data_IF_769248750192
#
_entry.id   IF_769248750192
#
_cell.length_a   1.000
_cell.length_b   1.000
_cell.length_c   1.000
_cell.angle_alpha   90.00
_cell.angle_beta   90.00
_cell.angle_gamma   90.00
#
_symmetry.space_group_name_H-M   'P 1'
#
loop_
_entity.id
_entity.type
_entity.pdbx_description
1 polymer ?
#
# COMPACT_ATOMS: atom_id res chain seq x y z
N UNK A 1 2.18 17.00 7.80
CA UNK A 1 3.00 15.96 7.55
C UNK A 1 2.55 14.42 9.13
N UNK A 2 2.07 13.92 8.44
CA UNK A 2 1.58 12.45 9.66
C UNK A 2 2.81 11.41 9.80
N UNK A 3 2.09 11.43 11.06
CA UNK A 3 3.43 10.50 12.04
C UNK A 3 3.90 8.96 11.18
N UNK A 4 4.51 9.55 9.86
CA UNK A 4 4.90 8.37 9.06
C UNK A 4 6.44 8.67 8.92
N UNK A 5 7.11 10.01 9.59
CA UNK A 5 8.14 10.11 9.89
C UNK A 5 8.84 10.18 10.92
N UNK A 6 8.08 9.98 11.98
CA UNK A 6 7.86 8.90 13.45
C UNK A 6 8.04 7.31 13.01
N UNK A 7 7.58 6.67 12.47
CA UNK A 7 7.21 5.59 12.35
C UNK A 7 8.78 5.16 11.27
N UNK A 8 8.97 5.44 10.74
CA UNK A 8 10.30 5.45 9.89
C UNK A 8 11.20 5.15 11.11
N UNK A 9 11.64 6.51 11.70
CA UNK A 9 12.27 6.91 12.62
C UNK A 9 12.42 5.66 13.65
N UNK A 10 11.01 4.80 14.08
CA UNK A 10 10.82 3.84 15.11
C UNK A 10 11.39 2.60 13.92
N UNK A 11 10.93 2.47 12.91
CA UNK A 11 11.30 1.12 11.86
C UNK A 11 13.12 1.28 11.66
N UNK A 12 13.33 2.19 11.53
CA UNK A 12 15.26 2.36 11.44
C UNK A 12 16.14 1.79 12.99
N UNK A 13 15.60 2.04 13.91
CA UNK A 13 16.02 1.55 15.05
C UNK A 13 15.70 0.10 15.08
N UNK A 14 14.86 -0.82 14.50
CA UNK A 14 15.02 -2.40 14.98
C UNK A 14 15.75 -3.14 14.04
N UNK A 15 16.67 -4.30 14.42
CA UNK A 15 17.09 -5.17 13.79
C UNK A 15 16.19 -6.04 13.13
N UNK A 16 16.49 -5.94 12.09
CA UNK A 16 15.73 -6.50 11.21
C UNK A 16 16.11 -8.18 10.92
N UNK A 17 16.95 -8.55 11.33
CA UNK A 17 17.47 -9.78 11.62
C UNK A 17 16.28 -10.78 12.90
N UNK A 18 15.18 -10.84 12.39
CA UNK A 18 13.96 -11.81 13.01
C UNK A 18 14.21 -13.48 12.58
N UNK A 19 14.07 -13.52 13.78
CA UNK A 19 14.24 -15.29 13.87
C UNK A 19 13.11 -15.76 12.63
N UNK A 20 11.95 -15.07 12.95
CA UNK A 20 10.67 -15.87 11.88
C UNK A 20 10.96 -14.75 11.08
N UNK A 21 10.82 -15.29 9.31
CA UNK A 21 10.44 -14.59 8.67
C UNK A 21 9.53 -14.14 8.22
N UNK A 22 8.43 -14.67 8.40
CA UNK A 22 7.22 -13.18 8.41
C UNK A 22 7.51 -12.16 9.32
N UNK A 23 8.04 -12.40 10.02
CA UNK A 23 8.10 -10.74 10.95
C UNK A 23 9.17 -9.90 9.97
N UNK A 24 10.12 -10.32 9.47
CA UNK A 24 11.02 -9.88 7.96
C UNK A 24 9.95 -9.19 7.15
N UNK A 25 8.84 -10.03 6.84
CA UNK A 25 8.11 -9.66 5.67
C UNK A 25 7.22 -8.53 5.87
N UNK A 26 6.52 -8.93 7.27
CA UNK A 26 5.80 -7.50 7.76
C UNK A 26 6.77 -6.39 8.22
N UNK A 27 7.75 -6.18 8.66
CA UNK A 27 8.57 -5.32 9.14
C UNK A 27 8.98 -4.87 7.31
N UNK A 28 8.95 -5.21 6.31
CA UNK A 28 9.28 -4.07 5.04
C UNK A 28 8.10 -4.20 4.44
N UNK A 29 7.03 -4.86 4.79
CA UNK A 29 5.80 -4.42 4.16
C UNK A 29 5.13 -2.85 4.97
N UNK A 30 5.26 -2.52 6.08
CA UNK A 30 5.04 -1.50 6.98
C UNK A 30 6.00 -0.64 6.68
N UNK A 31 7.78 -0.51 6.69
CA UNK A 31 8.45 0.35 5.67
C UNK A 31 8.54 1.06 4.85
N UNK A 32 7.95 0.10 3.45
CA UNK A 32 7.61 0.17 2.44
C UNK A 32 6.45 1.20 2.11
N UNK A 33 4.98 0.90 2.99
CA UNK A 33 4.28 1.87 3.31
C UNK A 33 4.07 2.91 3.87
N UNK A 34 5.16 3.25 5.20
CA UNK A 34 5.56 4.63 5.34
C UNK A 34 6.30 5.39 4.83
N UNK A 35 7.37 4.78 3.76
CA UNK A 35 7.96 5.66 2.57
C UNK A 35 6.98 5.82 1.63
N UNK A 36 6.44 5.26 1.00
CA UNK A 36 5.24 5.55 0.30
C UNK A 36 4.37 6.70 0.61
N UNK A 37 4.17 6.93 1.55
CA UNK A 37 3.21 7.70 2.14
C UNK A 37 3.90 8.66 2.51
N UNK A 38 4.98 8.74 2.73
CA UNK A 38 6.17 9.64 2.74
C UNK A 38 6.46 10.31 1.42
N UNK A 39 6.15 9.93 0.11
CA UNK A 39 6.25 10.40 -1.15
C UNK A 39 8.01 9.99 -1.87
N UNK A 40 8.52 9.18 -0.57
CA UNK A 40 9.93 8.47 -1.37
C UNK A 40 9.75 7.39 -1.99
N UNK A 41 9.60 7.50 -3.05
CA UNK A 41 8.86 6.23 -3.81
C UNK A 41 10.16 5.59 -4.75
N UNK A 42 11.14 6.47 -4.96
CA UNK A 42 12.57 5.58 -5.30
C UNK A 42 13.35 4.63 -4.51
N UNK A 43 13.40 5.24 -2.97
CA UNK A 43 13.72 4.42 -2.06
C UNK A 43 13.15 3.45 -1.63
N UNK A 44 11.39 3.46 -1.78
CA UNK A 44 10.43 2.38 -1.72
C UNK A 44 10.88 1.18 -2.34
N UNK A 45 10.77 1.83 -4.00
CA UNK A 45 10.98 0.55 -5.40
C UNK A 45 12.78 0.29 -4.81
N UNK A 46 13.78 0.65 -4.51
CA UNK A 46 14.89 0.02 -4.20
C UNK A 46 15.13 -0.79 -3.38
N UNK A 47 14.23 -0.75 -2.20
CA UNK A 47 13.93 -1.70 -1.42
C UNK A 47 12.81 -3.04 -1.52
N UNK A 48 11.91 -2.53 -2.49
CA UNK A 48 10.79 -3.52 -2.52
C UNK A 48 11.83 -4.51 -3.93
N UNK A 49 12.50 -3.85 -4.52
CA UNK A 49 13.21 -5.00 -5.66
C UNK A 49 14.66 -5.61 -4.73
N UNK A 50 15.07 -5.35 -3.73
CA UNK A 50 16.19 -5.67 -2.73
C UNK A 50 15.88 -6.83 -2.33
N UNK A 51 13.88 -6.84 -2.08
CA UNK A 51 13.14 -8.09 -1.11
C UNK A 51 12.21 -8.77 -2.03
N UNK A 52 12.48 -8.73 -3.33
CA UNK A 52 11.15 -9.20 -4.08
C UNK A 52 10.87 -10.79 -4.08
N UNK A 53 12.32 -11.66 -4.03
CA UNK A 53 12.46 -13.15 -3.87
C UNK A 53 11.61 -13.52 -2.22
N UNK A 54 12.21 -12.87 -1.38
CA UNK A 54 11.17 -12.84 -0.12
C UNK A 54 9.59 -12.55 -0.29
N UNK A 55 9.42 -11.71 -0.71
CA UNK A 55 7.65 -11.20 -1.48
C UNK A 55 6.95 -12.25 -2.20
N UNK A 56 7.89 -12.96 -3.17
CA UNK A 56 6.95 -14.26 -4.12
C UNK A 56 7.07 -15.16 -3.00
N UNK A 57 7.98 -15.55 -2.30
CA UNK A 57 7.53 -16.70 -1.45
C UNK A 57 6.25 -16.61 -0.47
N UNK A 58 6.50 -15.05 -0.14
CA UNK A 58 4.98 -14.98 0.66
C UNK A 58 3.36 -14.92 -0.57
N UNK A 59 3.66 -14.24 -1.38
CA UNK A 59 2.35 -14.18 -2.45
C UNK A 59 1.73 -15.81 -2.72
N UNK A 60 2.39 -16.92 -2.74
CA UNK A 60 2.14 -18.12 -3.08
C UNK A 60 1.28 -19.21 -1.40
N UNK A 61 1.63 -18.32 -0.25
CA UNK A 61 1.89 -19.11 0.70
C UNK A 61 -0.23 -18.67 1.27
N UNK A 62 -0.96 -19.45 0.86
CA UNK A 62 -2.37 -19.19 1.40
C UNK A 62 -2.77 -18.65 2.67
N UNK A 63 -2.22 -19.49 3.78
CA UNK A 63 -2.03 -19.30 5.12
C UNK A 63 -1.61 -17.91 5.78
N UNK A 64 -1.28 -17.20 4.45
CA UNK A 64 -0.83 -15.46 4.56
C UNK A 64 -1.39 -15.00 3.91
N UNK A 65 -2.58 -15.28 3.78
CA UNK A 65 -3.78 -13.92 2.89
C UNK A 65 -3.62 -12.48 3.16
N UNK A 66 -3.45 -12.10 4.11
CA UNK A 66 -3.46 -10.70 4.58
C UNK A 66 -2.14 -10.16 3.83
N UNK A 67 -0.82 -10.82 3.85
CA UNK A 67 0.80 -10.82 4.13
C UNK A 67 0.55 -10.95 2.27
N UNK A 68 0.09 -11.41 1.89
CA UNK A 68 -0.10 -11.35 0.26
C UNK A 68 -0.78 -10.56 -0.51
N UNK A 69 -2.20 -9.89 0.48
CA UNK A 69 -2.94 -9.00 -0.01
C UNK A 69 -1.95 -7.53 -0.15
N UNK A 70 -1.55 -8.06 0.84
CA UNK A 70 -0.74 -6.67 1.59
C UNK A 70 0.75 -6.37 0.73
N UNK A 71 1.18 -7.36 0.04
CA UNK A 71 2.51 -7.06 -0.95
C UNK A 71 2.09 -7.07 -2.32
N UNK A 72 0.57 -7.44 -2.63
CA UNK A 72 0.01 -7.34 -3.84
C UNK A 72 -0.68 -5.68 -4.17
N UNK A 73 -0.53 -4.89 -2.69
CA UNK A 73 -1.26 -3.26 -2.36
C UNK A 73 0.03 -2.75 -3.36
N UNK A 74 1.01 -3.33 -2.29
CA UNK A 74 2.56 -2.87 -2.96
C UNK A 74 2.95 -2.70 -4.72
N UNK A 75 2.66 -3.61 -4.85
CA UNK A 75 2.75 -4.13 -6.24
C UNK A 75 1.82 -2.93 -7.09
N UNK A 76 0.50 -2.82 -6.98
CA UNK A 76 -0.62 -1.99 -7.65
C UNK A 76 -0.31 -0.18 -7.31
N UNK A 77 0.83 0.09 -5.87
CA UNK A 77 1.18 1.16 -5.84
C UNK A 77 2.31 1.61 -6.60
N UNK A 78 3.59 0.61 -6.84
CA UNK A 78 4.17 1.10 -8.13
C UNK A 78 4.18 0.97 -9.19
N UNK A 79 2.67 -0.25 -9.62
CA UNK A 79 2.52 0.04 -10.88
C UNK A 79 1.81 1.43 -11.09
N UNK A 80 0.69 1.81 -10.37
CA UNK A 80 0.45 3.36 -10.74
C UNK A 80 1.98 4.12 -10.75
N UNK A 81 2.70 4.40 -10.03
CA UNK A 81 3.75 5.29 -9.88
C UNK A 81 4.47 4.79 -11.47
N UNK A 82 4.77 4.10 -12.06
CA UNK A 82 5.01 3.46 -13.18
C UNK A 82 4.64 3.76 -14.48
N UNK A 83 3.04 4.47 -13.98
CA UNK A 83 2.53 4.74 -15.31
C UNK A 83 1.88 3.10 -15.89
N UNK A 84 1.41 2.55 -15.76
CA UNK A 84 0.92 0.69 -15.50
C UNK A 84 -0.40 0.87 -15.06
N UNK A 85 -1.65 1.98 -15.51
CA UNK A 85 -2.64 2.27 -14.79
C UNK A 85 -3.44 0.88 -14.85
N UNK A 86 -3.38 0.56 -16.14
CA UNK A 86 -4.38 -0.86 -16.24
C UNK A 86 -4.20 -2.07 -15.12
N UNK A 87 -3.00 -2.28 -15.12
CA UNK A 87 -2.67 -3.60 -14.04
C UNK A 87 -2.34 -2.74 -12.82
N UNK A 88 -2.67 -1.53 -11.97
CA UNK A 88 -2.68 -0.93 -11.11
C UNK A 88 -4.10 -0.60 -10.70
N UNK A 89 -4.89 -0.61 -11.59
CA UNK A 89 -6.66 -0.34 -11.28
C UNK A 89 -7.15 -1.76 -10.28
N UNK A 90 -6.82 -3.09 -11.88
CA UNK A 90 -7.12 -4.57 -11.79
C UNK A 90 -6.86 -4.68 -10.44
N UNK A 91 -5.73 -4.60 -10.23
CA UNK A 91 -5.24 -5.11 -8.89
C UNK A 91 -5.88 -4.50 -7.33
N UNK A 92 -6.31 -2.98 -7.18
CA UNK A 92 -6.93 -2.14 -6.09
C UNK A 92 -8.06 -2.75 -6.42
N UNK A 93 -8.85 -2.90 -7.77
CA UNK A 93 -10.39 -3.38 -7.79
C UNK A 93 -10.48 -5.04 -6.79
N UNK A 94 -9.29 -6.19 -7.31
CA UNK A 94 -9.50 -7.40 -6.47
C UNK A 94 -9.21 -6.97 -5.72
N UNK A 95 -7.99 -6.14 -4.74
CA UNK A 95 -8.66 -6.05 -3.47
C UNK A 95 -9.28 -5.63 -2.89
N UNK A 96 -10.79 -4.64 -2.72
CA UNK A 96 -11.74 -4.56 -2.59
C UNK A 96 -12.08 -5.58 -1.70
N UNK A 97 -12.80 -6.26 -2.45
CA UNK A 97 -13.57 -7.79 -2.07
C UNK A 97 -13.00 -8.61 -1.01
N UNK A 98 -11.65 -8.80 -1.19
CA UNK A 98 -10.86 -9.68 -0.62
C UNK A 98 -10.39 -8.82 0.68
N UNK A 99 -10.17 -7.90 1.27
CA UNK A 99 -9.79 -7.61 2.79
C UNK A 99 -10.89 -6.93 3.08
N UNK A 100 -10.15 -7.56 4.81
CA UNK A 100 -11.46 -7.42 5.91
C UNK A 100 -11.65 -5.57 6.81
N UNK A 101 -10.06 -5.49 6.60
CA UNK A 101 -10.37 -3.79 7.55
C UNK A 101 -10.13 -3.09 6.74
N UNK A 102 -11.16 -1.78 7.26
CA UNK A 102 -11.55 -0.59 6.28
C UNK A 102 -10.17 0.04 6.37
N UNK A 103 -9.35 0.04 7.00
CA UNK A 103 -8.38 1.02 6.29
C UNK A 103 -7.13 0.68 5.39
N UNK A 104 -7.65 -0.60 4.98
CA UNK A 104 -6.86 -0.89 3.38
C UNK A 104 -8.00 -0.77 2.34
N UNK A 105 -8.85 -1.25 2.54
CA UNK A 105 -9.99 -0.40 1.52
C UNK A 105 -10.14 1.01 1.26
N UNK A 106 -9.74 1.77 1.97
CA UNK A 106 -9.53 3.19 2.15
C UNK A 106 -7.96 3.74 1.63
N UNK A 107 -7.13 2.81 1.85
CA UNK A 107 -5.74 2.67 0.51
C UNK A 107 -6.47 2.64 -0.94
N UNK A 108 -6.83 1.38 -1.07
CA UNK A 108 -7.80 0.89 -2.42
C UNK A 108 -8.44 1.81 -2.94
N UNK A 109 -9.62 1.98 -2.18
CA UNK A 109 -9.85 3.50 -2.58
C UNK A 109 -9.46 4.76 -3.07
N UNK A 110 -8.16 5.23 -2.16
CA UNK A 110 -7.36 6.11 -2.65
C UNK A 110 -6.78 6.20 -4.03
N UNK A 111 -6.13 4.84 -3.82
CA UNK A 111 -5.30 4.69 -5.39
C UNK A 111 -6.25 4.49 -6.39
N UNK A 112 -7.22 3.87 -6.24
CA UNK A 112 -8.19 3.86 -7.67
C UNK A 112 -8.89 5.42 -7.79
N UNK A 113 -8.94 6.43 -6.64
CA UNK A 113 -9.45 7.72 -7.09
C UNK A 113 -8.26 8.67 -7.98
N UNK A 114 -7.37 8.53 -7.67
CA UNK A 114 -6.06 9.27 -8.06
C UNK A 114 -6.07 8.47 -9.98
N UNK A 115 -6.29 6.95 -10.13
CA UNK A 115 -6.39 6.40 -11.31
C UNK A 115 -7.26 6.91 -12.06
N UNK A 116 -8.24 7.30 -11.75
CA UNK A 116 -9.67 7.80 -12.57
C UNK A 116 -9.30 8.87 -13.00
N UNK A 117 -8.44 9.76 -11.70
CA UNK A 117 -8.38 11.25 -12.20
C UNK A 117 -7.35 10.81 -13.21
N UNK A 118 -6.41 10.58 -13.49
CA UNK A 118 -5.24 10.39 -14.42
C UNK A 118 -5.85 10.08 -15.68
N UNK A 119 -7.39 8.61 -15.74
CA UNK A 119 -7.98 8.82 -16.41
C UNK A 119 -9.12 10.09 -17.37
N UNK A 120 -8.98 11.10 -16.69
CA UNK A 120 -9.79 12.15 -16.74
C UNK A 120 -11.45 11.46 -16.51
N UNK A 121 -11.80 10.73 -15.49
CA UNK A 121 -12.90 10.13 -15.27
C UNK A 121 -13.33 10.87 -13.64
N UNK A 122 -13.78 12.02 -13.77
CA UNK A 122 -13.93 12.66 -12.56
C UNK A 122 -14.56 12.67 -11.23
N UNK A 123 -16.18 11.99 -11.88
CA UNK A 123 -16.71 11.12 -11.53
C UNK A 123 -16.71 10.24 -10.14
N UNK A 124 -15.88 9.41 -11.16
CA UNK A 124 -16.13 8.00 -10.66
C UNK A 124 -14.49 8.10 -9.24
N UNK A 125 -13.75 9.41 -9.87
CA UNK A 125 -12.53 9.47 -9.01
C UNK A 125 -12.92 10.31 -7.97
N UNK A 126 -14.15 10.83 -7.73
CA UNK A 126 -14.82 11.62 -6.41
C UNK A 126 -15.26 10.34 -5.64
N UNK A 127 -15.71 9.89 -6.47
CA UNK A 127 -16.56 8.73 -5.72
C UNK A 127 -15.49 7.78 -4.90
N UNK A 128 -14.29 7.49 -5.66
CA UNK A 128 -13.61 6.60 -4.94
C UNK A 128 -12.76 7.67 -3.58
N UNK A 129 -12.62 8.78 -3.75
CA UNK A 129 -12.06 9.45 -2.48
C UNK A 129 -13.33 9.81 -1.55
N UNK A 130 -14.06 10.26 -1.77
CA UNK A 130 -15.16 10.22 -0.69
C UNK A 130 -15.33 9.10 0.17
N UNK A 131 -15.46 7.67 -0.51
CA UNK A 131 -15.17 5.99 0.17
C UNK A 131 -13.93 5.96 0.89
N UNK A 132 -12.54 6.75 0.07
CA UNK A 132 -11.85 6.76 0.89
C UNK A 132 -11.73 7.72 2.07
N UNK A 133 -12.05 8.21 2.54
CA UNK A 133 -12.33 9.79 3.30
C UNK A 133 -13.19 8.72 4.44
N UNK A 134 -14.74 8.47 3.89
CA UNK A 134 -15.40 7.75 4.90
C UNK A 134 -14.39 6.34 5.62
N UNK A 135 -13.62 5.58 5.06
CA UNK A 135 -13.22 4.18 5.74
C UNK A 135 -12.19 4.34 6.13
N UNK A 136 -11.70 5.59 6.02
CA UNK A 136 -9.90 5.77 6.71
C UNK A 136 -10.26 7.02 7.44
N UNK A 137 -11.97 7.38 7.61
CA UNK A 137 -12.33 8.46 9.26
C UNK A 137 -11.64 7.94 10.76
N UNK A 138 -10.69 9.48 11.28
CA UNK A 138 -9.69 8.69 12.54
C UNK A 138 -8.41 8.03 12.09
N UNK A 139 -8.04 7.64 10.90
CA UNK A 139 -6.81 6.98 10.51
C UNK A 139 -5.93 8.29 9.97
N UNK A 140 -4.60 7.98 9.67
CA UNK A 140 -3.82 8.74 9.05
C UNK A 140 -4.15 8.97 7.77
N UNK A 141 -5.27 8.40 7.08
CA UNK A 141 -5.31 8.85 5.57
C UNK A 141 -6.64 9.98 5.20
N UNK A 142 -6.74 9.94 6.45
CA UNK A 142 -7.61 11.23 6.65
C UNK A 142 -7.28 12.67 6.00
N UNK A 143 -6.05 12.95 6.13
CA UNK A 143 -5.18 13.74 5.82
C UNK A 143 -4.89 14.23 4.50
N UNK A 144 -4.97 12.94 3.81
CA UNK A 144 -4.16 12.57 2.53
C UNK A 144 -5.68 13.14 1.06
N UNK A 145 -6.75 13.20 1.95
CA UNK A 145 -8.09 13.23 0.69
C UNK A 145 -9.13 14.32 1.43
N UNK A 146 -8.12 15.27 2.38
CA UNK A 146 -8.91 16.21 2.51
C UNK A 146 -8.42 17.53 1.10
#
# INVERSE_FOLDING_TARGET
MGKWQEAIELLDKIDSNFINEVFTVQYYLNYLTALIFLERIDIAKEIYEGKKELFEKYITIERHREINQSIKKIEGIFSFYNYDLIKSKSIFEELLDKQKYSIYKAINHYFLGKIFEKEGNLAESKMHFDKAKLLGEKTFLSNLVS
#
